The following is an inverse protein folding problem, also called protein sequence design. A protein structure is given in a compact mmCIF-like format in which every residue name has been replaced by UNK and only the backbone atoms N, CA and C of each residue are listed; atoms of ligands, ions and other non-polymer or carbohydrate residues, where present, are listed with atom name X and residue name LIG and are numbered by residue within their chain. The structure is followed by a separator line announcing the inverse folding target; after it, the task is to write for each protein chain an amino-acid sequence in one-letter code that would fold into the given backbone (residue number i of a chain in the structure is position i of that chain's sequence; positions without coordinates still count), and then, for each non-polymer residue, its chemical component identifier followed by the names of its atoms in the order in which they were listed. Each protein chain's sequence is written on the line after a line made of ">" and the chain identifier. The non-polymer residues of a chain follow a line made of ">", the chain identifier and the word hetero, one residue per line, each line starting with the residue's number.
data_IF_285857778956
#
_entry.id   IF_285857778956
#
_cell.length_a   1.000
_cell.length_b   1.000
_cell.length_c   1.000
_cell.angle_alpha   90.00
_cell.angle_beta   90.00
_cell.angle_gamma   90.00
#
_symmetry.space_group_name_H-M   'P 1'
#
loop_
_entity.id
_entity.type
_entity.pdbx_description
1 polymer ?
#
# COMPACT_ATOMS: atom_id res chain seq x y z
N UNK A 1 -3.42 4.83 18.79
CA UNK A 1 -4.45 3.80 17.79
C UNK A 1 -5.92 4.59 18.23
N UNK A 2 -6.88 4.77 16.57
CA UNK A 2 -7.58 5.66 16.39
C UNK A 2 -8.97 4.44 16.10
N UNK A 3 -10.11 4.56 16.71
CA UNK A 3 -11.20 4.23 16.22
C UNK A 3 -11.39 4.34 14.51
N UNK A 4 -12.14 3.12 13.91
CA UNK A 4 -12.86 2.14 14.80
C UNK A 4 -12.14 0.62 14.22
N UNK A 5 -10.87 0.89 13.77
CA UNK A 5 -9.62 0.25 13.36
C UNK A 5 -8.87 -0.32 14.63
N UNK A 6 -8.55 0.54 15.31
CA UNK A 6 -7.65 1.01 16.30
C UNK A 6 -5.91 0.50 15.68
N UNK A 7 -5.93 0.86 14.68
CA UNK A 7 -4.64 0.95 14.07
C UNK A 7 -3.76 2.29 14.31
N UNK A 8 -2.79 2.67 14.14
CA UNK A 8 -1.47 3.44 14.18
C UNK A 8 -0.90 3.63 12.59
N UNK A 9 0.05 4.34 12.67
CA UNK A 9 0.73 4.85 11.48
C UNK A 9 1.72 3.60 10.94
N UNK A 10 2.66 3.28 11.80
CA UNK A 10 3.19 2.46 11.72
C UNK A 10 3.03 1.21 10.77
N UNK A 11 1.51 0.76 11.29
CA UNK A 11 0.68 -0.42 11.06
C UNK A 11 0.44 -0.73 9.62
N UNK A 12 0.10 1.07 8.86
CA UNK A 12 -0.44 0.93 7.71
C UNK A 12 0.90 0.89 6.59
N UNK A 13 1.85 2.12 7.10
CA UNK A 13 3.07 1.75 6.39
C UNK A 13 3.98 0.67 6.09
N UNK A 14 3.67 -0.05 7.32
CA UNK A 14 4.85 -1.39 6.97
C UNK A 14 3.57 -2.54 6.24
N UNK A 15 2.09 -2.57 6.10
CA UNK A 15 1.41 -3.55 5.60
C UNK A 15 1.31 -2.63 3.87
N UNK A 16 1.65 -1.50 4.08
CA UNK A 16 1.67 -1.60 1.96
C UNK A 16 3.51 -1.70 1.83
N UNK A 17 4.10 -1.61 2.66
CA UNK A 17 5.37 -2.43 2.24
C UNK A 17 5.71 -3.75 2.17
N UNK A 18 4.77 -4.62 3.46
CA UNK A 18 4.64 -6.00 2.83
C UNK A 18 3.80 -6.08 1.75
N UNK A 19 3.09 -5.88 1.32
CA UNK A 19 2.05 -5.76 0.16
C UNK A 19 3.23 -6.07 -1.41
N UNK A 20 4.18 -5.10 -1.31
CA UNK A 20 5.19 -4.53 -2.11
C UNK A 20 6.05 -5.75 -2.32
N UNK A 21 6.56 -6.09 -0.85
CA UNK A 21 7.36 -7.02 -0.69
C UNK A 21 7.12 -8.43 -1.13
N UNK A 22 5.50 -8.65 -0.70
CA UNK A 22 4.86 -10.09 -1.43
C UNK A 22 4.87 -10.05 -2.50
N UNK A 23 4.77 -9.19 -3.54
CA UNK A 23 4.97 -8.88 -5.18
C UNK A 23 6.24 -9.31 -5.99
N UNK A 24 6.93 -8.76 -5.11
CA UNK A 24 8.70 -8.61 -5.59
C UNK A 24 9.40 -9.95 -5.11
N UNK A 25 8.72 -10.85 -4.52
CA UNK A 25 8.97 -12.36 -3.78
C UNK A 25 8.55 -13.14 -4.91
N UNK A 26 8.09 -13.12 -6.19
CA UNK A 26 7.62 -13.76 -6.76
C UNK A 26 8.67 -15.05 -7.17
N UNK A 27 8.72 -16.26 -7.60
CA UNK A 27 9.59 -16.78 -7.82
C UNK A 27 9.79 -17.66 -9.65
N UNK A 28 10.37 -18.00 -10.20
CA UNK A 28 10.37 -18.80 -11.68
C UNK A 28 9.35 -18.92 -12.25
N UNK A 29 8.50 -19.41 -11.80
CA UNK A 29 7.14 -19.73 -11.89
C UNK A 29 5.80 -18.81 -11.92
N UNK A 30 6.62 -17.41 -11.90
CA UNK A 30 5.61 -16.18 -11.24
C UNK A 30 4.26 -16.49 -10.46
N UNK A 31 4.51 -16.77 -9.31
CA UNK A 31 3.51 -17.15 -8.55
C UNK A 31 3.70 -16.02 -7.35
N UNK A 32 2.48 -15.20 -7.18
CA UNK A 32 2.48 -14.52 -6.18
C UNK A 32 1.66 -15.07 -5.18
N UNK A 33 2.05 -15.28 -3.72
CA UNK A 33 1.31 -15.38 -2.75
C UNK A 33 0.81 -14.53 -1.46
N UNK A 34 -0.20 -13.48 -1.72
CA UNK A 34 -0.67 -12.54 -0.70
C UNK A 34 -1.08 -12.60 -0.12
N UNK A 35 -1.04 -13.51 0.71
CA UNK A 35 -1.75 -14.66 1.82
C UNK A 35 -0.60 -14.83 3.09
N UNK A 36 0.96 -14.46 2.81
CA UNK A 36 2.07 -14.76 3.45
C UNK A 36 2.10 -13.49 3.74
N UNK A 37 2.24 -13.08 5.00
CA UNK A 37 2.30 -12.44 5.85
C UNK A 37 3.99 -12.20 6.43
N UNK A 38 4.71 -11.47 6.04
CA UNK A 38 6.17 -11.15 6.51
C UNK A 38 6.39 -10.80 7.61
N UNK A 39 5.04 -9.53 8.23
CA UNK A 39 5.21 -8.76 9.20
C UNK A 39 6.53 -8.24 10.22
N UNK A 40 7.36 -7.64 9.17
CA UNK A 40 8.22 -7.09 9.55
C UNK A 40 7.92 -6.36 10.74
N UNK A 41 7.34 -6.32 11.96
CA UNK A 41 7.12 -5.72 13.06
C UNK A 41 7.93 -4.23 13.64
N UNK A 42 9.33 -4.43 13.03
CA UNK A 42 10.58 -3.31 13.72
C UNK A 42 9.63 -2.33 12.99
N UNK A 43 9.50 -2.30 11.66
CA UNK A 43 9.00 -1.14 10.29
C UNK A 43 7.33 -0.29 11.39
N UNK A 44 7.31 -1.44 12.41
CA UNK A 44 6.00 -0.75 12.91
C UNK A 44 5.94 0.83 13.79
N UNK A 45 7.12 0.37 14.36
CA UNK A 45 7.36 0.93 15.69
C UNK A 45 8.72 1.81 15.86
N UNK A 46 9.74 2.03 14.59
CA UNK A 46 11.21 2.12 14.18
C UNK A 46 11.03 3.33 13.00
N UNK A 47 10.72 4.46 13.24
CA UNK A 47 11.18 5.08 12.06
C UNK A 47 11.88 4.62 10.76
N UNK A 48 13.20 4.91 11.58
CA UNK A 48 14.43 4.71 10.59
C UNK A 48 14.46 3.13 9.87
N UNK A 49 13.51 2.27 10.76
CA UNK A 49 13.66 0.78 10.00
C UNK A 49 12.40 1.09 9.18
N UNK A 50 11.20 1.64 8.97
CA UNK A 50 9.94 1.59 8.04
C UNK A 50 11.03 2.51 6.87
N UNK A 51 12.25 3.36 7.22
CA UNK A 51 12.63 3.88 6.19
C UNK A 51 13.73 3.53 5.16
N UNK A 52 14.34 2.31 5.87
CA UNK A 52 15.21 1.54 5.27
C UNK A 52 14.23 0.30 4.61
N UNK A 53 12.85 -0.26 5.34
CA UNK A 53 12.33 -1.10 4.37
C UNK A 53 11.69 -0.68 2.88
N UNK A 54 11.51 0.91 3.14
CA UNK A 54 11.17 1.62 1.87
C UNK A 54 11.63 1.82 1.03
N UNK A 55 12.87 2.29 1.48
CA UNK A 55 14.41 2.22 0.83
C UNK A 55 14.52 0.87 -0.28
N UNK A 56 14.28 -0.55 0.72
CA UNK A 56 14.46 -1.52 -0.01
C UNK A 56 13.65 -2.18 -1.03
N UNK A 57 12.29 -1.78 -0.78
CA UNK A 57 11.11 -1.82 -1.92
C UNK A 57 11.58 -0.78 -3.31
N UNK A 58 11.29 0.14 -2.94
CA UNK A 58 11.73 1.20 -3.78
C UNK A 58 13.07 0.58 -4.45
N UNK A 59 13.98 0.12 -4.43
CA UNK A 59 15.16 -0.26 -4.55
C UNK A 59 14.87 -1.44 -6.14
N UNK A 60 13.93 -2.17 -5.06
CA UNK A 60 13.60 -3.66 -6.13
C UNK A 60 12.65 -2.99 -6.91
N UNK A 61 11.91 -2.02 -6.40
CA UNK A 61 11.07 -1.99 -7.74
C UNK A 61 11.64 -1.60 -8.92
N UNK A 62 12.71 -0.12 -8.55
CA UNK A 62 13.45 -0.21 -9.45
C UNK A 62 14.66 -0.39 -10.67
N UNK A 63 14.46 -1.71 -9.64
CA UNK A 63 15.65 -2.44 -10.46
C UNK A 63 14.70 -3.99 -11.37
N UNK A 64 13.28 -3.62 -11.48
CA UNK A 64 12.67 -4.50 -12.42
C UNK A 64 12.69 -4.17 -14.11
N UNK A 65 12.44 -5.55 -14.86
CA UNK A 65 12.99 -4.98 -16.55
C UNK A 65 11.97 -4.67 -16.92
N UNK A 66 11.10 -3.55 -17.64
CA UNK A 66 9.85 -3.80 -17.86
C UNK A 66 9.46 -4.93 -18.89
N UNK A 67 10.34 -5.66 -19.34
CA UNK A 67 10.01 -7.16 -19.97
C UNK A 67 8.72 -7.55 -18.87
N UNK A 68 8.95 -7.47 -17.95
CA UNK A 68 8.14 -8.53 -16.93
C UNK A 68 6.74 -8.22 -16.92
N UNK A 69 6.19 -6.42 -17.39
CA UNK A 69 5.10 -6.02 -17.00
C UNK A 69 3.94 -6.78 -17.14
N UNK A 70 4.56 -7.16 -18.93
CA UNK A 70 3.29 -8.40 -19.43
C UNK A 70 3.07 -9.27 -19.36
N UNK A 71 4.18 -10.08 -18.54
CA UNK A 71 4.10 -11.40 -18.32
C UNK A 71 3.26 -11.90 -17.22
N UNK A 72 2.73 -12.79 -17.84
CA UNK A 72 1.12 -13.60 -16.86
C UNK A 72 1.65 -14.05 -15.49
N UNK A 73 1.22 -13.78 -14.47
CA UNK A 73 1.47 -14.08 -12.93
C UNK A 73 0.35 -14.60 -12.54
N UNK A 74 0.47 -15.84 -11.64
CA UNK A 74 -0.50 -16.35 -10.81
C UNK A 74 -0.30 -15.71 -9.12
N UNK A 75 -1.47 -15.12 -8.89
CA UNK A 75 -1.94 -14.26 -7.69
C UNK A 75 -2.70 -15.58 -7.12
N UNK A 76 -2.19 -15.72 -5.61
CA UNK A 76 -3.08 -16.15 -4.43
C UNK A 76 -2.95 -15.08 -3.57
N UNK A 77 -4.51 -15.14 -3.33
CA UNK A 77 -5.04 -14.60 -2.12
C UNK A 77 -6.23 -15.46 -1.95
N UNK A 78 -6.70 -14.13 -0.15
CA UNK A 78 -7.67 -14.52 0.08
C UNK A 78 -8.90 -13.25 0.28
N UNK A 79 -10.07 -13.75 -0.54
CA UNK A 79 -11.35 -12.84 -1.05
C UNK A 79 -12.11 -12.87 0.03
N UNK A 80 -11.77 -13.76 1.32
CA UNK A 80 -12.55 -13.73 2.38
C UNK A 80 -13.36 -15.13 2.27
N UNK A 81 -13.65 -15.82 1.54
CA UNK A 81 -13.79 -16.99 1.53
C UNK A 81 -12.54 -18.58 1.55
N UNK A 82 -12.01 -17.94 1.77
CA UNK A 82 -10.51 -18.91 1.59
C UNK A 82 -9.71 -18.60 0.29
N UNK A 83 -8.52 -18.82 0.12
CA UNK A 83 -7.53 -19.23 -0.93
C UNK A 83 -7.90 -19.37 -2.04
N UNK A 84 -7.71 -18.61 -3.04
CA UNK A 84 -8.05 -18.37 -4.40
C UNK A 84 -6.64 -18.48 -5.10
N UNK A 85 -6.30 -18.85 -6.57
CA UNK A 85 -5.82 -18.58 -7.45
C UNK A 85 -6.34 -17.85 -8.69
N UNK A 86 -5.94 -16.75 -8.86
CA UNK A 86 -6.05 -16.31 -10.35
C UNK A 86 -4.76 -15.37 -11.00
N UNK A 87 -5.23 -15.44 -12.30
CA UNK A 87 -4.20 -14.94 -13.49
C UNK A 87 -4.21 -13.26 -13.23
N UNK A 88 -2.91 -12.88 -13.50
CA UNK A 88 -2.89 -11.15 -13.77
C UNK A 88 -1.82 -11.16 -14.50
N UNK A 89 -1.66 -10.24 -15.48
CA UNK A 89 -0.39 -9.32 -15.85
C UNK A 89 0.18 -8.80 -14.92
N UNK A 90 1.67 -8.61 -14.57
CA UNK A 90 2.62 -8.23 -13.70
C UNK A 90 2.18 -6.52 -12.98
N UNK A 91 1.82 -5.53 -14.72
CA UNK A 91 1.33 -4.82 -14.45
C UNK A 91 0.56 -4.45 -13.65
N UNK A 92 -0.87 -5.38 -14.21
CA UNK A 92 -1.89 -5.55 -13.61
C UNK A 92 -2.03 -5.36 -12.02
N UNK A 93 -0.92 -6.48 -11.34
CA UNK A 93 -0.81 -6.30 -9.92
C UNK A 93 -0.33 -5.55 -9.37
N UNK A 94 0.73 -4.60 -10.00
CA UNK A 94 1.34 -3.86 -9.59
C UNK A 94 0.69 -2.18 -9.28
N UNK A 95 -0.63 -2.15 -10.39
CA UNK A 95 -1.93 -0.74 -10.18
C UNK A 95 -2.94 -1.56 -9.19
N UNK A 96 -2.93 -2.98 -8.76
CA UNK A 96 -3.60 -3.63 -7.68
C UNK A 96 -3.22 -2.39 -6.40
N UNK A 97 -1.64 -3.41 -6.05
CA UNK A 97 -0.75 -2.25 -5.34
C UNK A 97 -0.91 -0.63 -5.14
N UNK A 98 -0.82 -0.12 -6.07
CA UNK A 98 -1.18 1.14 -6.23
C UNK A 98 -2.40 1.26 -5.66
N UNK A 99 -3.31 1.02 -6.25
CA UNK A 99 -4.92 1.51 -5.66
C UNK A 99 -4.78 1.15 -4.15
N UNK A 100 -4.12 0.18 -3.47
CA UNK A 100 -4.07 -0.11 -2.03
C UNK A 100 -3.31 0.54 -1.33
N UNK A 101 -2.47 1.00 -1.54
CA UNK A 101 -1.38 2.42 -0.85
C UNK A 101 -2.14 3.72 -1.06
N UNK A 102 -3.02 3.97 -1.84
CA UNK A 102 -3.55 5.00 -2.11
C UNK A 102 -4.88 4.88 -0.95
N UNK A 103 -5.49 3.93 -1.14
CA UNK A 103 -6.08 3.30 -0.13
C UNK A 103 -5.51 3.64 1.53
N UNK A 104 -4.26 3.34 2.17
CA UNK A 104 -4.10 3.18 3.43
C UNK A 104 -3.61 4.72 3.46
N UNK A 105 -3.31 5.05 2.53
CA UNK A 105 -2.67 6.82 2.61
C UNK A 105 -3.91 7.71 2.84
N UNK A 106 -5.62 7.44 2.21
CA UNK A 106 -6.39 8.04 2.86
C UNK A 106 -7.09 7.86 4.30
N UNK A 107 -6.23 6.77 5.15
CA UNK A 107 -6.60 6.41 6.00
C UNK A 107 -5.46 7.22 6.99
N UNK A 108 -4.33 7.10 6.67
CA UNK A 108 -3.23 7.52 7.06
C UNK A 108 -3.73 9.13 7.15
N UNK A 109 -4.14 9.69 6.03
CA UNK A 109 -4.48 11.46 6.41
C UNK A 109 -5.68 11.16 7.38
N UNK A 110 -6.55 10.77 7.39
CA UNK A 110 -7.75 10.64 8.25
C UNK A 110 -7.32 10.45 10.28
N UNK A 111 -6.01 9.54 9.98
CA UNK A 111 -5.88 9.76 11.39
C UNK A 111 -4.74 10.79 11.87
N UNK A 112 -4.04 11.43 10.58
CA UNK A 112 -2.59 12.58 11.24
C UNK A 112 -3.81 13.89 11.38
N UNK A 113 -4.99 14.00 10.51
CA UNK A 113 -6.09 14.92 10.58
C UNK A 113 -6.87 15.08 12.12
N UNK A 114 -7.20 13.72 12.95
CA UNK A 114 -7.44 13.13 14.33
C UNK A 114 -6.79 13.56 15.44
N UNK A 115 -5.14 13.81 15.02
CA UNK A 115 -4.47 14.32 15.40
C UNK A 115 -3.66 15.84 15.54
N UNK A 116 -4.17 16.30 15.24
CA UNK A 116 -3.73 17.20 14.60
C UNK A 116 -2.71 17.97 13.52
N UNK A 117 -2.19 16.85 12.78
CA UNK A 117 -0.97 16.91 12.00
C UNK A 117 -1.55 17.24 10.64
N UNK A 118 -1.23 18.69 10.18
CA UNK A 118 -1.00 19.12 9.05
C UNK A 118 0.07 18.22 8.32
N UNK A 119 -0.71 18.07 6.61
CA UNK A 119 0.02 17.15 5.94
C UNK A 119 0.11 18.45 4.80
N UNK A 120 1.15 18.81 4.41
CA UNK A 120 1.47 19.57 3.19
C UNK A 120 1.03 19.37 1.88
N UNK A 121 0.86 18.05 2.08
CA UNK A 121 0.92 17.76 0.35
C UNK A 121 -1.15 17.74 0.11
N UNK A 122 -1.84 18.51 -0.18
CA UNK A 122 -3.40 18.40 -0.17
C UNK A 122 -3.49 17.05 -1.48
N UNK A 123 -2.85 16.46 -1.44
CA UNK A 123 -3.22 15.35 -2.35
C UNK A 123 -2.81 14.21 -2.16
N UNK A 124 -2.42 13.97 -0.72
CA UNK A 124 -2.21 12.85 0.02
C UNK A 124 -3.52 11.81 -0.15
N UNK A 125 -2.91 10.75 -0.53
CA UNK A 125 -4.20 10.26 -0.10
C UNK A 125 -5.75 10.16 -1.45
N UNK A 126 -5.79 10.89 -2.01
CA UNK A 126 -6.51 10.88 -3.07
C UNK A 126 -6.22 10.28 -4.41
N UNK A 127 -7.29 9.40 -4.59
CA UNK A 127 -6.90 8.85 -5.78
C UNK A 127 -6.83 10.01 -7.11
N UNK A 128 -5.80 9.63 -8.16
CA UNK A 128 -5.19 10.57 -9.05
C UNK A 128 -6.34 10.95 -9.76
N UNK A 129 -7.73 10.53 -9.77
CA UNK A 129 -9.01 10.81 -10.88
C UNK A 129 -9.79 11.81 -10.22
N UNK A 130 -9.75 11.88 -8.60
CA UNK A 130 -10.61 12.58 -7.67
C UNK A 130 -10.57 13.95 -8.45
N UNK A 131 -11.64 14.49 -8.87
CA UNK A 131 -11.70 16.18 -8.91
C UNK A 131 -11.24 16.90 -7.27
N UNK A 132 -10.59 17.46 -8.03
CA UNK A 132 -9.76 18.60 -6.45
C UNK A 132 -10.77 20.17 -6.32
N UNK A 133 -12.11 19.87 -6.16
CA UNK A 133 -12.91 20.61 -5.93
C UNK A 133 -12.93 21.12 -4.31
N UNK A 134 -12.63 22.12 -3.84
CA UNK A 134 -12.42 22.47 -2.85
C UNK A 134 -14.04 22.71 -2.11
N UNK A 135 -14.45 21.94 -0.93
CA UNK A 135 -15.32 22.25 -0.68
C UNK A 135 -15.73 23.48 -0.15
N UNK A 136 -17.26 23.70 -0.52
CA UNK A 136 -17.91 25.21 -0.46
C UNK A 136 -18.11 25.15 0.91
N UNK A 137 -17.97 24.52 1.90
CA UNK A 137 -17.93 24.94 2.98
C UNK A 137 -17.61 25.56 4.00
N UNK A 138 -18.25 26.71 3.61
CA UNK A 138 -18.19 27.83 4.75
C UNK A 138 -18.40 27.71 6.09
N UNK A 139 -17.74 27.67 6.79
CA UNK A 139 -18.22 27.09 8.55
C UNK A 139 -18.73 28.46 9.00
N UNK A 140 -20.06 28.75 8.47
CA UNK A 140 -21.05 29.64 9.46
C UNK A 140 -20.68 30.07 11.04
N UNK A 141 -19.86 30.88 11.32
CA UNK A 141 -19.53 30.63 12.61
C UNK A 141 -20.45 31.27 13.58
#
# INVERSE_FOLDING_TARGET
>A
TIPPFYSNLGKHFRHIFDFYNAILAFDQKYIVDLTIKSRNSNAEYDISKACDYLDYVVKRLSALDESIMKKEVFVIDDLGKGKIKMKYTFEALLSQANSHTIHHYAIIAYILNTLGVKIEDDTFGYNPTTPKNKPIFKAEN
#
